data_IF_739349656508
#
_entry.id   IF_739349656508
#
_cell.length_a   1.000
_cell.length_b   1.000
_cell.length_c   1.000
_cell.angle_alpha   90.00
_cell.angle_beta   90.00
_cell.angle_gamma   90.00
#
_symmetry.space_group_name_H-M   'P 1'
#
loop_
_entity.id
_entity.type
_entity.pdbx_description
1 polymer ?
#
# COMPACT_ATOMS: atom_id res chain seq x y z
N UNK A 1 0.16 -0.36 12.05
CA UNK A 1 -0.55 0.79 12.29
C UNK A 1 -1.84 1.21 11.60
N UNK A 2 -1.65 1.42 9.87
CA UNK A 2 -2.73 1.62 9.36
C UNK A 2 -3.86 0.52 9.26
N UNK A 3 -3.56 -0.90 8.97
CA UNK A 3 -4.30 -2.35 9.01
C UNK A 3 -4.80 -1.82 10.28
N UNK A 4 -4.30 -1.26 11.46
CA UNK A 4 -5.01 -1.24 12.71
C UNK A 4 -6.49 -0.59 12.90
N UNK A 5 -6.27 0.43 12.28
CA UNK A 5 -6.72 2.00 12.57
C UNK A 5 -6.19 2.65 13.22
N UNK A 6 -5.27 2.42 13.47
CA UNK A 6 -4.57 3.15 14.69
C UNK A 6 -3.68 4.94 14.55
N UNK A 7 -4.09 4.55 12.90
CA UNK A 7 -3.65 5.90 12.26
C UNK A 7 -4.40 6.15 10.80
N UNK A 8 -4.81 7.36 10.33
CA UNK A 8 -5.43 7.90 9.28
C UNK A 8 -4.49 7.00 8.03
N UNK A 9 -5.85 6.50 6.95
CA UNK A 9 -5.03 6.09 5.44
C UNK A 9 -4.07 6.52 4.81
N UNK A 10 -3.03 6.50 4.15
CA UNK A 10 -1.79 7.34 3.26
C UNK A 10 -1.45 6.58 2.39
N UNK A 11 -1.32 7.11 0.93
CA UNK A 11 -1.00 6.31 0.02
C UNK A 11 0.61 5.57 0.27
N UNK A 12 0.80 4.19 0.53
CA UNK A 12 2.17 4.09 0.37
C UNK A 12 2.52 3.32 -0.85
N UNK A 13 3.45 3.49 -1.00
CA UNK A 13 4.28 3.36 -2.83
C UNK A 13 5.59 2.65 -2.82
N UNK A 14 5.74 1.58 -3.21
CA UNK A 14 6.97 0.70 -3.23
C UNK A 14 7.42 1.44 -4.83
N UNK A 15 8.48 1.89 -4.89
CA UNK A 15 9.28 2.03 -6.18
C UNK A 15 10.45 0.88 -6.16
N UNK A 16 10.44 0.71 -7.95
CA UNK A 16 11.15 -0.42 -8.22
C UNK A 16 10.43 -2.15 -8.14
N UNK A 17 9.88 -2.76 -8.79
CA UNK A 17 8.80 -4.19 -8.81
C UNK A 17 9.92 -5.41 -8.59
N UNK A 18 11.54 -5.02 -9.28
CA UNK A 18 12.17 -6.09 -9.49
C UNK A 18 12.86 -6.14 -8.04
N UNK A 19 13.31 -4.76 -6.95
CA UNK A 19 13.35 -4.96 -5.94
C UNK A 19 12.71 -5.41 -5.10
N UNK A 20 11.15 -5.53 -4.88
CA UNK A 20 10.28 -5.67 -3.78
C UNK A 20 9.55 -6.80 -3.85
N UNK A 21 9.60 -7.20 -5.47
CA UNK A 21 8.77 -8.59 -5.70
C UNK A 21 8.78 -9.92 -5.20
N UNK A 22 10.07 -10.40 -4.34
CA UNK A 22 10.14 -11.17 -3.89
C UNK A 22 9.43 -10.88 -2.53
N UNK A 23 9.77 -9.70 -1.88
CA UNK A 23 8.65 -9.56 -0.64
C UNK A 23 7.39 -9.74 -0.85
N UNK A 24 7.07 -9.03 -1.72
CA UNK A 24 5.66 -8.97 -1.95
C UNK A 24 5.19 -10.59 -1.94
N UNK A 25 5.49 -11.35 -3.42
CA UNK A 25 5.23 -12.67 -3.27
C UNK A 25 4.95 -12.95 -1.81
N UNK A 26 6.07 -13.35 -1.46
CA UNK A 26 6.00 -14.22 0.14
C UNK A 26 5.48 -13.66 1.49
N UNK A 27 4.40 -12.20 1.15
CA UNK A 27 3.89 -11.88 1.88
C UNK A 27 2.59 -12.52 1.46
N UNK A 28 2.96 -12.43 0.08
CA UNK A 28 0.89 -13.20 -0.41
C UNK A 28 1.27 -14.81 -0.43
N UNK A 29 2.39 -15.06 -0.94
CA UNK A 29 2.26 -17.09 -0.67
C UNK A 29 2.40 -17.22 0.85
N UNK A 30 2.93 -16.70 1.95
CA UNK A 30 3.53 -17.19 3.05
C UNK A 30 2.19 -16.70 4.12
N UNK A 31 2.48 -15.31 4.10
CA UNK A 31 1.48 -14.29 5.36
C UNK A 31 0.27 -14.68 5.38
N UNK A 32 -0.28 -14.63 3.64
CA UNK A 32 -1.99 -14.55 3.97
C UNK A 32 -2.18 -16.20 3.35
N UNK A 33 -1.31 -16.63 2.47
CA UNK A 33 -2.38 -17.89 1.79
C UNK A 33 -1.96 -19.23 2.67
N UNK A 34 -0.61 -19.63 3.00
CA UNK A 34 -0.26 -20.29 4.20
C UNK A 34 -1.01 -19.91 5.58
N UNK A 35 -0.44 -18.85 5.42
CA UNK A 35 -0.12 -19.19 7.43
C UNK A 35 -1.34 -18.21 7.54
N UNK A 36 -2.07 -16.78 7.15
CA UNK A 36 -3.57 -16.71 7.46
C UNK A 36 -3.23 -15.73 8.53
N UNK A 37 -1.89 -14.93 8.27
CA UNK A 37 -1.46 -13.78 9.42
C UNK A 37 -2.16 -12.69 9.00
N UNK A 38 -2.77 -12.38 7.65
CA UNK A 38 -3.04 -10.94 7.30
C UNK A 38 -4.62 -11.03 6.63
N UNK A 39 -5.37 -10.13 6.48
CA UNK A 39 -6.45 -10.31 5.19
C UNK A 39 -5.90 -10.13 3.68
N UNK A 40 -6.93 -10.26 2.89
CA UNK A 40 -6.31 -9.91 1.44
C UNK A 40 -6.29 -8.61 1.25
N UNK A 41 -7.58 -7.53 1.99
CA UNK A 41 -7.54 -6.50 2.25
C UNK A 41 -6.53 -5.79 2.63
N UNK A 42 -5.13 -6.50 3.19
CA UNK A 42 -3.95 -5.57 3.49
C UNK A 42 -3.17 -5.23 2.50
N UNK A 43 -3.18 -6.10 1.34
CA UNK A 43 -2.68 -6.04 0.26
C UNK A 43 -2.29 -4.71 -0.22
N UNK A 44 -3.91 -4.10 -0.26
CA UNK A 44 -4.25 -2.87 -0.95
C UNK A 44 -3.87 -1.59 -0.27
N UNK A 45 -2.96 -2.13 1.06
CA UNK A 45 -2.67 -0.94 1.93
C UNK A 45 -1.15 0.00 0.80
N UNK A 46 -0.78 -1.31 0.24
CA UNK A 46 0.33 -0.16 -0.64
C UNK A 46 0.08 -0.79 -2.04
N UNK A 47 1.20 -0.17 -3.09
CA UNK A 47 1.12 -0.50 -4.59
C UNK A 47 2.75 -0.15 -5.10
N UNK A 48 2.99 -1.02 -5.49
CA UNK A 48 4.07 -1.58 -6.35
C UNK A 48 4.26 -0.64 -7.80
N UNK A 49 5.11 0.22 -7.86
CA UNK A 49 5.19 1.13 -9.45
C UNK A 49 7.00 0.92 -9.67
N UNK A 50 6.82 1.38 -10.63
CA UNK A 50 8.52 1.23 -11.65
C UNK A 50 8.90 2.62 -11.75
N UNK A 51 7.97 3.67 -12.06
CA UNK A 51 8.23 5.02 -12.17
C UNK A 51 8.06 5.80 -10.84
N UNK A 52 9.05 7.14 -11.06
CA UNK A 52 8.44 8.54 -9.94
C UNK A 52 7.09 8.93 -10.14
N UNK A 53 6.63 9.09 -11.81
CA UNK A 53 5.73 9.43 -12.04
C UNK A 53 4.83 8.65 -11.79
N UNK A 54 5.16 7.41 -11.90
CA UNK A 54 3.37 6.40 -11.15
C UNK A 54 3.31 6.56 -9.56
N UNK A 55 3.96 6.53 -8.90
CA UNK A 55 4.38 6.73 -7.63
C UNK A 55 3.22 8.40 -7.29
N UNK A 56 4.10 9.56 -7.86
CA UNK A 56 3.46 10.71 -7.42
C UNK A 56 1.82 10.64 -8.25
N UNK A 57 1.53 10.50 -9.38
CA UNK A 57 0.34 9.93 -9.84
C UNK A 57 -0.87 9.40 -9.08
N UNK A 58 -0.45 8.30 -8.62
CA UNK A 58 -1.43 7.35 -7.06
C UNK A 58 -1.23 8.36 -6.00
N UNK A 59 -0.51 9.10 -5.57
CA UNK A 59 -0.55 10.13 -4.13
C UNK A 59 -1.27 10.94 -4.81
N UNK A 60 -1.06 12.01 -5.81
CA UNK A 60 -2.80 13.22 -6.24
C UNK A 60 -3.71 12.17 -6.43
N UNK A 61 -3.75 11.07 -6.87
CA UNK A 61 -5.44 10.42 -7.12
C UNK A 61 -5.88 9.71 -5.23
N UNK A 62 -5.15 9.43 -4.87
CA UNK A 62 -5.57 9.48 -2.96
C UNK A 62 -6.14 10.87 -2.63
N UNK A 63 -5.12 11.86 -2.49
CA UNK A 63 -5.42 13.33 -1.84
C UNK A 63 -6.50 14.01 -2.57
N UNK A 64 -6.88 13.77 -3.98
CA UNK A 64 -8.30 14.22 -4.88
C UNK A 64 -9.32 13.69 -4.44
N UNK A 65 -9.57 11.82 -4.31
CA UNK A 65 -10.47 11.43 -3.59
C UNK A 65 -10.75 11.63 -2.34
N UNK A 66 -9.42 11.58 -0.87
CA UNK A 66 -9.81 12.38 0.10
C UNK A 66 -9.56 13.58 -0.30
N UNK A 67 -10.38 14.18 -0.26
CA UNK A 67 -10.29 15.66 -0.21
C UNK A 67 -9.73 15.81 1.11
N UNK A 68 -8.52 16.92 1.77
CA UNK A 68 -7.98 16.90 2.70
C UNK A 68 -9.43 17.79 3.73
N UNK A 69 -9.48 16.70 4.76
CA UNK A 69 -10.54 17.37 5.86
C UNK A 69 -9.25 18.29 7.03
N UNK A 70 -9.30 19.73 6.91
CA UNK A 70 -8.49 20.23 7.57
C UNK A 70 -8.44 19.62 8.98
N UNK A 71 -7.38 19.52 9.90
CA UNK A 71 -7.73 19.11 11.53
C UNK A 71 -7.67 20.12 12.46
N UNK A 72 -8.61 21.52 11.54
CA UNK A 72 -9.19 22.33 12.40
C UNK A 72 -10.27 22.32 12.98
#
# INVERSE_FOLDING_TARGET
LIQTGKIARFPIVLIGTAFWGGLVEWIKSTMLEKEHNIHAEDLNLFRLVDTAEEAAEHIFRFYDKYVLKPNF
#
